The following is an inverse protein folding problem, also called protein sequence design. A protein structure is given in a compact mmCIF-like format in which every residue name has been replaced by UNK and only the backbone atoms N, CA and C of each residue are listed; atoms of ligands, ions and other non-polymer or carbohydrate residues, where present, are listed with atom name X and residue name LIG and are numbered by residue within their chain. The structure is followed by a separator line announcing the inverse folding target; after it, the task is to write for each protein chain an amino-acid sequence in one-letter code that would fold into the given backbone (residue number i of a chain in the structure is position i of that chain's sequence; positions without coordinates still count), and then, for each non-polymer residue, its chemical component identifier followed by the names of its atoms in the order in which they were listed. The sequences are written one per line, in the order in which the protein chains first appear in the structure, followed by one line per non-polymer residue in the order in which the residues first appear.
data_IF_588262099720
#
_entry.id   IF_588262099720
#
_cell.length_a   1.000
_cell.length_b   1.000
_cell.length_c   1.000
_cell.angle_alpha   90.00
_cell.angle_beta   90.00
_cell.angle_gamma   90.00
#
_symmetry.space_group_name_H-M   'P 1'
#
loop_
_entity.id
_entity.type
_entity.pdbx_description
1 polymer ?
#
# COMPACT_ATOMS: atom_id res chain seq x y z
N UNK A 1 5.67 1.99 10.76
CA UNK A 1 6.01 2.19 9.14
C UNK A 1 8.00 2.41 8.56
N UNK A 2 8.02 1.92 7.38
CA UNK A 2 9.28 2.06 6.95
C UNK A 2 10.21 3.58 6.86
N UNK A 3 11.08 3.31 6.98
CA UNK A 3 11.60 4.75 6.30
C UNK A 3 12.27 4.25 4.64
N UNK A 4 12.24 5.67 4.11
CA UNK A 4 12.44 5.61 2.59
C UNK A 4 14.00 5.61 2.25
N UNK A 5 14.78 5.74 3.31
CA UNK A 5 15.99 6.06 2.90
C UNK A 5 16.56 4.42 3.29
N UNK A 6 15.75 3.68 4.04
CA UNK A 6 16.39 2.16 4.62
C UNK A 6 15.63 0.91 3.60
N UNK A 7 15.17 1.29 2.96
CA UNK A 7 14.52 0.16 1.98
C UNK A 7 15.61 -0.43 1.18
N UNK A 8 15.39 -2.11 2.06
CA UNK A 8 16.28 -2.75 0.63
C UNK A 8 14.87 -3.22 -0.44
N UNK A 9 15.57 -3.22 -1.77
CA UNK A 9 14.41 -3.42 -2.49
C UNK A 9 14.70 -5.07 -3.46
N UNK A 10 13.62 -5.94 -3.48
CA UNK A 10 13.85 -7.11 -3.62
C UNK A 10 14.09 -8.05 -3.24
N UNK A 11 14.96 -8.13 -2.30
CA UNK A 11 15.18 -9.14 -0.89
C UNK A 11 14.40 -9.23 0.41
N UNK A 12 14.42 -7.98 1.29
CA UNK A 12 13.89 -8.06 2.03
C UNK A 12 11.94 -8.17 1.78
N UNK A 13 11.48 -9.04 3.01
CA UNK A 13 10.14 -9.05 3.37
C UNK A 13 9.47 -7.57 4.33
N UNK A 14 8.60 -7.22 3.25
CA UNK A 14 7.56 -6.01 4.60
C UNK A 14 6.56 -6.66 4.17
N UNK A 15 5.61 -5.56 5.00
CA UNK A 15 4.26 -6.22 5.38
C UNK A 15 3.57 -5.08 4.79
N UNK A 16 2.32 -5.38 4.24
CA UNK A 16 1.09 -4.54 4.24
C UNK A 16 -0.03 -4.90 4.09
N UNK A 17 -1.22 -4.23 4.55
CA UNK A 17 -2.62 -4.51 5.51
C UNK A 17 -3.21 -4.51 3.77
N UNK A 18 -4.23 -5.50 3.89
CA UNK A 18 -5.35 -6.13 2.95
C UNK A 18 -6.64 -6.48 3.54
N UNK A 19 -7.67 -6.47 2.45
CA UNK A 19 -8.62 -6.74 3.35
C UNK A 19 -9.04 -8.29 4.29
N UNK A 20 -8.66 -9.05 4.41
CA UNK A 20 -8.04 -10.33 5.21
C UNK A 20 -6.73 -10.41 5.97
N UNK A 21 -5.93 -8.81 6.70
CA UNK A 21 -5.04 -9.12 7.69
C UNK A 21 -4.18 -8.67 6.88
N UNK A 22 -2.79 -9.11 7.35
CA UNK A 22 -1.32 -8.51 6.76
C UNK A 22 -0.87 -9.25 5.84
N UNK A 23 -0.22 -9.30 4.93
CA UNK A 23 0.53 -9.86 3.81
C UNK A 23 2.04 -9.47 3.71
N UNK A 24 2.87 -10.55 3.31
CA UNK A 24 3.89 -10.31 3.21
C UNK A 24 4.65 -9.93 1.30
N UNK A 25 5.34 -8.75 1.35
CA UNK A 25 5.42 -8.20 0.03
C UNK A 25 6.90 -7.62 -0.17
N UNK A 26 7.67 -7.66 -1.34
CA UNK A 26 8.76 -6.93 -1.63
C UNK A 26 8.66 -5.80 -2.10
N UNK A 27 9.46 -5.04 -2.00
CA UNK A 27 9.10 -3.44 -2.98
C UNK A 27 10.30 -3.54 -4.14
N UNK A 28 10.30 -3.26 -5.22
CA UNK A 28 10.63 -3.12 -6.01
C UNK A 28 10.56 -1.74 -6.74
N UNK A 29 10.22 -0.62 -6.57
CA UNK A 29 10.33 0.36 -6.52
C UNK A 29 10.24 1.46 -6.10
N UNK A 30 10.22 2.75 -5.30
CA UNK A 30 9.81 4.20 -5.10
C UNK A 30 9.09 4.96 -5.56
N UNK A 31 8.35 5.53 -5.76
CA UNK A 31 7.82 6.42 -6.48
C UNK A 31 8.08 7.81 -6.01
N UNK A 32 8.01 9.51 -6.54
CA UNK A 32 8.08 10.56 -6.06
C UNK A 32 6.76 11.34 -5.04
N UNK A 33 5.77 10.37 -5.46
CA UNK A 33 4.48 10.62 -5.01
C UNK A 33 4.27 10.04 -3.31
N UNK A 34 5.63 9.13 -3.29
CA UNK A 34 5.61 8.62 -1.56
C UNK A 34 5.24 7.39 -1.64
N UNK A 35 4.62 6.70 -2.87
CA UNK A 35 4.06 5.40 -3.09
C UNK A 35 5.11 4.12 -3.41
N UNK A 36 5.47 2.97 -3.29
CA UNK A 36 5.73 1.86 -3.39
C UNK A 36 5.04 1.06 -4.69
N UNK A 37 5.87 0.12 -5.83
CA UNK A 37 5.33 -0.82 -6.50
C UNK A 37 6.14 -1.79 -6.00
N UNK A 38 5.15 -2.81 -5.13
CA UNK A 38 5.31 -4.12 -4.23
C UNK A 38 5.08 -5.23 -5.02
N UNK A 39 5.53 -6.70 -4.61
CA UNK A 39 5.23 -7.70 -5.30
C UNK A 39 5.13 -8.08 -4.36
N UNK A 40 3.95 -9.62 -4.43
CA UNK A 40 3.19 -10.40 -3.77
C UNK A 40 3.81 -11.40 -4.02
N UNK A 41 3.15 -13.25 -3.83
CA UNK A 41 3.32 -14.13 -4.70
C UNK A 41 2.32 -14.24 -5.98
N UNK A 42 1.01 -13.13 -5.62
CA UNK A 42 -0.02 -13.31 -7.08
C UNK A 42 -0.08 -12.28 -7.41
N UNK A 43 1.52 -11.26 -7.91
CA UNK A 43 1.19 -10.22 -8.89
C UNK A 43 2.11 -8.87 -8.11
N UNK A 44 1.92 -7.80 -8.48
CA UNK A 44 2.47 -6.69 -8.36
C UNK A 44 1.50 -5.75 -8.24
N UNK A 45 1.08 -4.31 -7.36
CA UNK A 45 0.86 -3.71 -6.98
C UNK A 45 1.08 -2.10 -6.71
N UNK A 46 0.17 -1.16 -6.67
CA UNK A 46 1.08 0.54 -5.93
C UNK A 46 0.46 0.28 -4.46
N UNK A 47 1.46 0.75 -3.60
CA UNK A 47 0.74 1.03 -2.15
C UNK A 47 1.19 2.09 -2.04
N UNK A 48 0.69 3.15 -0.94
CA UNK A 48 1.86 4.13 -0.14
C UNK A 48 2.45 3.73 0.69
N UNK A 49 3.76 4.08 1.14
CA UNK A 49 4.69 3.63 1.65
C UNK A 49 4.04 3.85 3.13
N UNK A 50 3.26 4.49 3.68
CA UNK A 50 2.36 4.68 5.11
C UNK A 50 1.96 3.45 5.19
N UNK A 51 1.45 2.60 4.44
CA UNK A 51 0.71 1.25 4.69
C UNK A 51 1.84 0.19 4.21
N UNK A 52 3.49 0.28 4.48
CA UNK A 52 3.91 -0.68 4.62
C UNK A 52 5.04 -0.65 5.46
N UNK A 53 5.11 -2.15 6.47
CA UNK A 53 5.65 -2.21 7.98
C UNK A 53 6.88 -3.35 7.57
N UNK A 54 7.59 -3.10 8.98
CA UNK A 54 9.07 -4.34 9.11
C UNK A 54 8.28 -5.66 9.79
N UNK A 55 7.05 -5.46 10.52
CA UNK A 55 6.39 -6.51 11.07
C UNK A 55 4.88 -6.50 10.53
N UNK A 56 4.01 -7.97 10.76
CA UNK A 56 3.00 -8.58 10.31
C UNK A 56 1.98 -7.66 11.40
N UNK A 57 2.52 -7.64 12.77
CA UNK A 57 1.70 -6.92 13.64
C UNK A 57 1.22 -5.48 13.25
N UNK A 58 2.24 -4.83 12.87
CA UNK A 58 1.98 -3.41 12.94
C UNK A 58 1.26 -2.93 11.37
N UNK A 59 1.27 -4.42 10.69
CA UNK A 59 0.18 -4.15 9.49
C UNK A 59 -0.83 -4.68 9.36
N UNK A 60 -1.29 -5.33 10.49
CA UNK A 60 -2.64 -5.89 11.05
C UNK A 60 -3.01 -4.61 12.24
N UNK A 61 -2.14 -3.93 12.53
CA UNK A 61 -2.84 -2.55 13.71
C UNK A 61 -3.63 -1.33 12.52
N UNK A 62 -2.48 -0.99 11.17
CA UNK A 62 -3.19 -0.43 10.11
C UNK A 62 -3.99 -0.82 9.49
N UNK A 63 -4.42 -1.58 9.80
CA UNK A 63 -5.29 -2.12 8.41
C UNK A 63 -6.66 -1.20 8.60
N UNK A 64 -7.53 -0.36 9.95
CA UNK A 64 -8.38 -0.37 9.86
C UNK A 64 -8.21 1.48 9.05
N UNK A 65 -6.97 1.80 9.34
CA UNK A 65 -6.77 3.04 8.59
C UNK A 65 -6.70 3.29 6.81
N UNK A 66 -6.05 2.05 6.73
CA UNK A 66 -6.08 1.52 5.64
C UNK A 66 -7.05 1.72 4.60
N UNK A 67 -7.75 1.37 5.14
CA UNK A 67 -9.15 0.43 4.77
C UNK A 67 -9.79 1.84 4.20
N UNK A 68 -10.21 2.43 5.58
CA UNK A 68 -10.75 4.07 5.78
C UNK A 68 -10.24 4.55 3.96
N UNK A 69 -9.16 4.72 4.31
CA UNK A 69 -8.64 6.05 3.06
C UNK A 69 -8.59 4.88 1.74
N UNK A 70 -8.83 3.59 1.35
CA UNK A 70 -8.91 2.92 -0.22
C UNK A 70 -10.43 3.16 -0.13
N UNK A 71 -11.73 3.14 0.81
CA UNK A 71 -12.93 3.27 0.89
C UNK A 71 -13.05 4.91 0.19
N UNK A 72 -12.20 5.59 0.99
CA UNK A 72 -12.37 7.11 0.35
C UNK A 72 -11.92 7.42 -0.93
N UNK A 73 -10.70 6.92 -1.39
CA UNK A 73 -10.14 6.62 -2.77
C UNK A 73 -10.72 6.14 -3.63
N UNK A 74 -11.64 4.83 -3.67
CA UNK A 74 -12.20 4.77 -4.08
C UNK A 74 -14.09 5.43 -4.72
N UNK A 75 -13.85 6.26 -3.73
CA UNK A 75 -15.49 7.35 -3.76
C UNK A 75 -14.78 8.44 -4.63
N UNK A 76 -13.63 8.96 -4.28
CA UNK A 76 -13.26 9.81 -5.03
C UNK A 76 -12.75 9.75 -6.58
N UNK A 77 -12.55 9.01 -6.69
CA UNK A 77 -12.22 8.48 -8.48
C UNK A 77 -13.24 7.95 -9.08
N UNK A 78 -14.77 7.59 -8.03
CA UNK A 78 -16.46 7.31 -8.96
C UNK A 78 -16.58 8.79 -9.10
N UNK A 79 -16.19 9.90 -7.97
CA UNK A 79 -16.97 11.07 -8.25
C UNK A 79 -16.44 12.10 -9.58
N UNK A 80 -14.59 11.90 -8.88
CA UNK A 80 -14.66 12.46 -10.21
C UNK A 80 -14.71 11.82 -11.97
N UNK A 81 -14.85 10.63 -12.31
CA UNK A 81 -15.18 10.25 -13.24
C UNK A 81 -16.67 10.87 -13.57
N UNK A 82 -17.68 11.00 -12.73
CA UNK A 82 -19.04 11.50 -13.12
C UNK A 82 -18.82 12.67 -13.62
N UNK A 83 -18.14 13.76 -13.03
CA UNK A 83 -18.02 14.99 -13.50
C UNK A 83 -17.30 14.83 -14.76
N UNK A 84 -16.43 14.04 -15.24
CA UNK A 84 -16.15 14.17 -16.81
C UNK A 84 -16.86 13.68 -17.64
N UNK A 85 -18.01 12.65 -17.42
CA UNK A 85 -19.06 12.10 -18.34
C UNK A 85 -20.26 12.96 -17.96
N UNK A 86 -20.32 14.56 -17.28
CA UNK A 86 -21.37 15.59 -17.45
C UNK A 86 -20.98 17.25 -18.18
#
# INVERSE_FOLDING_TARGET
MINKDKIVFNTHTYYTCSYSGAIGIKILKLFEDGCVLVKTKTGTFVRPLMYVYNTEEDARKGGRDWEHYERKRKKNKKSKKKKISS
#
